data_IF_987142539623
#
_entry.id   IF_987142539623
#
_cell.length_a   1.000
_cell.length_b   1.000
_cell.length_c   1.000
_cell.angle_alpha   90.00
_cell.angle_beta   90.00
_cell.angle_gamma   90.00
#
_symmetry.space_group_name_H-M   'P 1'
#
loop_
_entity.id
_entity.type
_entity.pdbx_description
1 polymer ?
#
# COMPACT_ATOMS: atom_id res chain seq x y z
N UNK A 1 -7.11 -23.15 -0.73
CA UNK A 1 -8.14 -23.40 -1.99
C UNK A 1 -9.50 -22.72 -1.06
N UNK A 2 -9.66 -21.17 -1.21
CA UNK A 2 -11.29 -20.94 -0.77
C UNK A 2 -11.88 -20.44 -1.88
N UNK A 3 -11.63 -20.58 -2.89
CA UNK A 3 -12.72 -19.93 -3.85
C UNK A 3 -13.22 -21.70 -4.91
N UNK A 4 -14.10 -22.60 -4.19
CA UNK A 4 -14.25 -23.66 -4.89
C UNK A 4 -14.95 -23.77 -5.49
N UNK A 5 -16.33 -22.25 -5.79
CA UNK A 5 -17.07 -22.11 -6.91
C UNK A 5 -16.37 -20.90 -7.46
N UNK A 6 -15.62 -20.81 -8.52
CA UNK A 6 -14.84 -19.81 -9.49
C UNK A 6 -15.96 -18.99 -9.67
N UNK A 7 -17.40 -18.95 -10.22
CA UNK A 7 -18.14 -17.71 -11.18
C UNK A 7 -18.51 -17.16 -9.56
N UNK A 8 -18.80 -17.34 -8.26
CA UNK A 8 -19.35 -16.18 -7.14
C UNK A 8 -18.34 -16.10 -6.76
N UNK A 9 -16.71 -16.91 -6.59
CA UNK A 9 -15.79 -15.83 -6.42
C UNK A 9 -15.55 -14.84 -7.25
N UNK A 10 -15.87 -14.96 -8.35
CA UNK A 10 -15.33 -13.37 -9.71
C UNK A 10 -16.63 -12.84 -9.61
N UNK A 11 -17.64 -13.15 -9.14
CA UNK A 11 -18.79 -12.06 -9.29
C UNK A 11 -18.60 -11.32 -7.91
N UNK A 12 -18.21 -11.66 -6.38
CA UNK A 12 -17.64 -10.80 -5.37
C UNK A 12 -16.93 -10.22 -5.56
N UNK A 13 -16.16 -10.59 -6.20
CA UNK A 13 -14.30 -9.57 -6.49
C UNK A 13 -14.12 -8.58 -7.09
N UNK A 14 -14.92 -8.69 -8.31
CA UNK A 14 -15.83 -7.44 -9.21
C UNK A 14 -16.08 -6.71 -8.84
N UNK A 15 -16.35 -6.51 -7.73
CA UNK A 15 -17.55 -5.33 -7.21
C UNK A 15 -16.06 -4.54 -6.25
N UNK A 16 -14.78 -4.85 -6.14
CA UNK A 16 -13.68 -4.37 -5.18
C UNK A 16 -12.65 -4.16 -5.87
N UNK A 17 -12.22 -5.20 -6.82
CA UNK A 17 -11.41 -4.83 -7.91
C UNK A 17 -11.33 -4.13 -9.44
N UNK A 18 -10.47 -2.84 -9.37
CA UNK A 18 -10.58 -2.02 -10.32
C UNK A 18 -10.08 -2.79 -11.50
N UNK A 19 -10.75 -2.42 -12.38
CA UNK A 19 -11.04 -2.81 -13.62
C UNK A 19 -9.62 -2.15 -14.80
N UNK A 20 -8.57 -1.80 -14.05
CA UNK A 20 -7.60 -0.77 -14.46
C UNK A 20 -6.66 -0.89 -13.70
N UNK A 21 -5.44 -1.21 -13.37
CA UNK A 21 -4.15 -1.14 -12.89
C UNK A 21 -4.09 0.24 -12.12
N UNK A 22 -3.90 0.55 -10.75
CA UNK A 22 -4.35 1.42 -10.17
C UNK A 22 -2.76 2.78 -10.30
N UNK A 23 -1.76 2.02 -10.47
CA UNK A 23 -0.27 2.98 -10.94
C UNK A 23 -0.23 2.97 -12.34
N UNK A 24 -1.00 1.93 -13.06
CA UNK A 24 -0.38 2.23 -14.70
C UNK A 24 -0.68 3.33 -15.62
N UNK A 25 -0.13 4.23 -16.15
CA UNK A 25 1.16 4.27 -16.33
C UNK A 25 1.93 5.17 -15.42
N UNK A 26 1.58 5.20 -14.21
CA UNK A 26 2.24 6.37 -13.05
C UNK A 26 3.69 5.80 -12.57
N UNK A 27 4.81 6.55 -12.52
CA UNK A 27 5.88 6.73 -12.05
C UNK A 27 6.30 7.48 -10.93
N UNK A 28 7.24 7.18 -10.13
CA UNK A 28 7.59 7.84 -8.78
C UNK A 28 8.94 8.26 -8.78
N UNK A 29 9.38 9.04 -8.84
CA UNK A 29 11.06 9.70 -9.12
C UNK A 29 11.50 8.94 -7.60
N UNK A 30 11.19 9.33 -6.35
CA UNK A 30 11.21 8.94 -5.68
C UNK A 30 10.38 8.26 -4.28
N UNK A 31 10.90 6.89 -3.75
CA UNK A 31 9.87 6.31 -3.14
C UNK A 31 10.51 5.93 -1.82
N UNK A 32 9.70 5.91 -0.63
CA UNK A 32 10.05 5.64 0.48
C UNK A 32 9.55 4.22 1.08
N UNK A 33 9.64 3.09 1.61
CA UNK A 33 9.41 1.93 2.28
C UNK A 33 9.23 2.15 4.16
N UNK A 34 8.27 2.47 4.36
CA UNK A 34 8.39 2.29 6.01
C UNK A 34 7.64 1.17 6.25
N UNK A 35 8.92 0.30 7.23
CA UNK A 35 8.69 -0.78 8.63
C UNK A 35 7.99 -0.45 9.41
N UNK A 36 7.65 -1.15 10.26
CA UNK A 36 7.18 -0.79 11.63
C UNK A 36 7.91 -1.08 12.90
N UNK A 37 8.96 -0.91 13.12
CA UNK A 37 10.00 -1.01 13.65
C UNK A 37 9.74 0.04 15.25
N UNK A 38 9.59 -0.39 16.68
CA UNK A 38 9.76 0.66 17.31
C UNK A 38 11.15 1.28 17.00
N UNK A 39 12.27 1.09 16.79
CA UNK A 39 13.14 2.19 16.41
C UNK A 39 12.82 3.34 15.65
N UNK A 40 12.20 3.60 15.12
CA UNK A 40 11.50 4.67 14.19
C UNK A 40 10.87 5.85 15.25
N UNK A 41 10.57 5.28 16.84
CA UNK A 41 10.29 6.46 17.44
C UNK A 41 11.00 6.87 17.94
N UNK A 42 12.36 6.42 17.97
CA UNK A 42 13.90 7.39 18.57
C UNK A 42 14.57 8.22 17.69
N UNK A 43 13.73 8.36 16.04
CA UNK A 43 13.97 8.86 15.02
C UNK A 43 13.33 10.72 14.83
N UNK A 44 13.45 11.46 14.16
CA UNK A 44 12.69 12.86 13.69
C UNK A 44 12.63 12.47 12.17
N UNK A 45 12.56 11.05 11.28
CA UNK A 45 12.47 11.05 9.79
C UNK A 45 11.22 11.66 9.12
N UNK A 46 10.56 12.31 10.16
CA UNK A 46 8.99 12.54 9.43
C UNK A 46 8.90 13.40 7.92
N UNK A 47 9.61 14.55 7.83
CA UNK A 47 9.99 15.46 7.10
C UNK A 47 10.27 15.04 6.00
N UNK A 48 11.83 14.09 6.11
CA UNK A 48 12.85 13.31 5.13
C UNK A 48 11.54 12.61 4.25
N UNK A 49 10.51 11.40 5.06
CA UNK A 49 9.63 10.60 4.48
C UNK A 49 8.48 11.18 3.97
N UNK A 50 8.37 12.41 4.13
CA UNK A 50 7.27 13.01 3.51
C UNK A 50 7.79 14.17 2.32
N UNK A 51 9.02 14.13 2.04
CA UNK A 51 9.86 14.95 0.92
C UNK A 51 9.78 13.64 -0.50
N UNK A 52 9.69 12.36 -0.46
CA UNK A 52 9.48 11.57 -1.44
C UNK A 52 8.11 11.22 -2.06
N UNK A 53 8.29 11.22 -3.70
CA UNK A 53 6.86 11.40 -4.29
C UNK A 53 6.19 9.78 -4.33
N UNK A 54 6.41 8.63 -3.22
CA UNK A 54 5.10 8.02 -2.92
C UNK A 54 6.09 7.09 -1.80
N UNK A 55 5.15 7.53 -0.56
CA UNK A 55 5.18 6.47 0.64
C UNK A 55 4.47 4.96 1.04
N UNK A 56 5.18 4.02 1.12
CA UNK A 56 4.58 3.33 1.41
C UNK A 56 4.47 2.44 3.02
N UNK A 57 3.53 1.95 3.52
CA UNK A 57 3.63 1.06 4.55
C UNK A 57 2.51 0.48 4.92
N UNK A 58 3.24 -0.06 6.18
CA UNK A 58 2.92 -2.34 5.95
C UNK A 58 1.63 -2.16 7.15
N UNK A 59 0.62 -3.07 6.99
CA UNK A 59 -0.39 -3.56 7.51
C UNK A 59 -0.91 -2.37 8.35
N UNK A 60 -1.34 -1.26 8.18
CA UNK A 60 -2.30 -0.05 8.48
C UNK A 60 -1.55 0.31 9.53
N UNK A 61 0.14 0.41 9.60
CA UNK A 61 0.33 1.49 11.16
C UNK A 61 0.54 2.65 10.74
N UNK A 62 0.07 3.08 12.42
CA UNK A 62 -0.56 4.34 12.09
C UNK A 62 0.11 5.29 12.33
N UNK A 63 -0.24 6.82 12.22
CA UNK A 63 0.45 8.03 11.11
C UNK A 63 -0.18 9.00 12.14
N UNK A 64 0.30 9.12 13.25
CA UNK A 64 -0.02 10.69 13.93
C UNK A 64 0.84 10.78 14.69
#
# INVERSE_FOLDING_TARGET
NKCENKTLCMEKLALVLPDIPPFIPRQFGRCAVIGNSGDLLQTSFGEEIDGYDAVVRENGAPIE
#
